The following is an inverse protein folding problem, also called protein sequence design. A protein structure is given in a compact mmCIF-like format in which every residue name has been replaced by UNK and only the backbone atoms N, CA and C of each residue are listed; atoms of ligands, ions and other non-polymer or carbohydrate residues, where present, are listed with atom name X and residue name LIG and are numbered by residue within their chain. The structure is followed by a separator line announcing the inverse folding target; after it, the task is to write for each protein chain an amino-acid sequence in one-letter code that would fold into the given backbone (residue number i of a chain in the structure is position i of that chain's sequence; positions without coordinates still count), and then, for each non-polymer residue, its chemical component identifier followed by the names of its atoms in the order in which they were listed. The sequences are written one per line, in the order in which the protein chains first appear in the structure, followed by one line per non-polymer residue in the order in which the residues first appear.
data_IF_296002252118
#
_entry.id   IF_296002252118
#
_cell.length_a   1.000
_cell.length_b   1.000
_cell.length_c   1.000
_cell.angle_alpha   90.00
_cell.angle_beta   90.00
_cell.angle_gamma   90.00
#
_symmetry.space_group_name_H-M   'P 1'
#
loop_
_entity.id
_entity.type
_entity.pdbx_description
1 polymer ?
#
# COMPACT_ATOMS: atom_id res chain seq x y z
N UNK A 1 56.64 -191.57 -6.96
CA UNK A 1 56.65 -192.80 -6.78
C UNK A 1 54.92 -192.72 -6.04
N UNK A 2 53.94 -193.15 -6.19
CA UNK A 2 52.77 -193.39 -6.20
C UNK A 2 52.48 -194.40 -4.54
N UNK A 3 51.90 -193.89 -3.97
CA UNK A 3 50.75 -194.66 -2.80
C UNK A 3 49.95 -193.98 -2.34
N UNK A 4 48.92 -194.50 -3.29
CA UNK A 4 47.28 -194.08 -2.20
C UNK A 4 47.30 -195.27 -1.43
N UNK A 5 46.65 -194.83 -0.11
CA UNK A 5 46.44 -196.26 0.75
C UNK A 5 44.74 -195.23 1.31
N UNK A 6 43.59 -195.86 1.56
CA UNK A 6 42.49 -195.64 1.40
C UNK A 6 41.73 -196.10 3.17
N UNK A 7 41.61 -195.39 3.97
CA UNK A 7 40.24 -196.16 4.79
C UNK A 7 40.79 -196.95 6.13
N UNK A 8 40.00 -195.99 7.60
CA UNK A 8 39.47 -196.50 7.97
C UNK A 8 38.43 -195.81 8.96
N UNK A 9 37.71 -196.01 9.29
CA UNK A 9 36.66 -195.12 9.88
C UNK A 9 36.13 -195.62 11.79
N UNK A 10 36.10 -195.10 12.35
CA UNK A 10 36.12 -195.05 13.48
C UNK A 10 34.93 -194.04 13.86
N UNK A 11 33.24 -194.11 14.91
CA UNK A 11 32.71 -193.30 15.11
C UNK A 11 33.20 -193.11 16.43
N UNK A 12 32.69 -191.28 17.27
CA UNK A 12 32.19 -191.38 18.25
C UNK A 12 31.27 -190.02 18.50
N UNK A 13 30.38 -190.48 19.60
CA UNK A 13 29.43 -189.47 20.15
C UNK A 13 28.59 -188.27 19.27
N UNK A 14 27.27 -188.32 19.06
CA UNK A 14 26.35 -187.19 18.78
C UNK A 14 25.10 -187.06 19.89
N UNK A 15 25.70 -185.88 20.55
CA UNK A 15 24.22 -186.00 22.22
C UNK A 15 23.13 -184.53 21.45
N UNK A 16 22.07 -184.94 22.05
CA UNK A 16 20.65 -184.16 21.67
C UNK A 16 20.19 -183.63 23.01
N UNK A 17 19.92 -182.12 23.69
CA UNK A 17 19.55 -181.68 24.85
C UNK A 17 18.46 -180.64 24.61
N UNK A 18 17.57 -180.91 25.59
CA UNK A 18 16.72 -179.29 25.39
C UNK A 18 15.39 -180.02 24.72
N UNK A 19 14.57 -181.01 24.68
CA UNK A 19 13.99 -180.88 23.54
C UNK A 19 12.75 -180.61 24.38
N UNK A 20 12.19 -179.77 23.39
CA UNK A 20 10.89 -179.36 23.99
C UNK A 20 9.49 -179.42 22.70
N UNK A 21 8.61 -180.10 23.20
CA UNK A 21 7.29 -180.56 22.23
C UNK A 21 6.43 -179.97 22.91
N UNK A 22 5.83 -179.29 21.95
CA UNK A 22 4.99 -178.19 21.45
C UNK A 22 3.88 -178.72 20.58
N UNK A 23 2.27 -178.29 20.88
CA UNK A 23 1.14 -178.68 20.15
C UNK A 23 1.82 -178.69 18.19
N UNK A 24 2.72 -178.00 17.62
CA UNK A 24 3.34 -177.08 16.86
C UNK A 24 4.34 -177.83 15.96
N UNK A 25 5.04 -178.84 16.71
CA UNK A 25 6.31 -179.16 16.54
C UNK A 25 7.09 -179.30 17.67
N UNK A 26 8.50 -180.17 17.39
CA UNK A 26 9.14 -180.61 18.29
C UNK A 26 10.60 -179.53 18.13
N UNK A 27 11.19 -178.63 19.33
CA UNK A 27 12.19 -178.29 19.12
C UNK A 27 13.67 -179.22 20.07
N UNK A 28 14.85 -179.26 19.47
CA UNK A 28 15.90 -179.86 19.98
C UNK A 28 17.10 -179.25 19.72
N UNK A 29 18.26 -179.16 20.63
CA UNK A 29 19.61 -178.53 20.06
C UNK A 29 19.85 -179.86 19.96
N UNK A 30 20.90 -179.70 19.35
CA UNK A 30 21.84 -181.07 18.48
C UNK A 30 23.43 -180.52 18.75
N UNK A 31 24.19 -181.30 19.66
CA UNK A 31 25.16 -180.95 20.13
C UNK A 31 26.17 -181.69 19.03
N UNK A 32 27.17 -181.53 18.16
CA UNK A 32 27.74 -182.34 17.81
C UNK A 32 29.13 -182.61 18.09
N UNK A 33 29.42 -181.65 19.05
CA UNK A 33 30.80 -181.65 19.85
C UNK A 33 30.69 -180.55 20.89
N UNK A 34 31.24 -181.10 22.25
CA UNK A 34 31.17 -179.97 23.24
C UNK A 34 32.41 -178.92 22.91
N UNK A 35 31.76 -177.46 23.20
CA UNK A 35 32.37 -176.52 22.74
C UNK A 35 33.47 -176.05 23.67
N UNK A 36 34.62 -175.93 23.13
CA UNK A 36 35.85 -176.14 23.61
C UNK A 36 36.69 -174.64 24.03
N UNK A 37 35.55 -173.86 24.23
CA UNK A 37 36.05 -172.44 25.13
C UNK A 37 34.97 -171.93 26.28
N UNK A 38 36.05 -171.71 27.04
CA UNK A 38 35.10 -170.94 28.52
C UNK A 38 34.88 -169.83 28.32
N UNK A 39 33.43 -169.53 28.89
CA UNK A 39 32.49 -168.16 29.03
C UNK A 39 32.44 -167.24 28.10
N UNK A 40 31.19 -166.88 27.86
CA UNK A 40 30.30 -165.91 27.44
C UNK A 40 31.55 -164.38 26.86
N UNK A 41 31.73 -163.97 26.05
CA UNK A 41 31.92 -162.37 26.01
C UNK A 41 31.00 -161.48 27.23
N UNK A 42 31.80 -160.27 27.50
CA UNK A 42 31.40 -159.43 28.29
C UNK A 42 30.77 -158.35 27.23
N UNK A 43 29.50 -158.14 27.26
CA UNK A 43 28.45 -156.97 26.37
C UNK A 43 29.26 -155.67 26.34
N UNK A 44 29.26 -154.61 25.59
CA UNK A 44 29.38 -153.33 25.44
C UNK A 44 29.00 -152.64 26.54
N UNK A 45 29.86 -151.64 26.64
CA UNK A 45 29.42 -150.87 27.67
C UNK A 45 28.17 -149.87 27.14
N UNK A 46 26.85 -149.64 28.02
CA UNK A 46 26.54 -149.23 27.83
C UNK A 46 26.49 -147.50 27.98
N UNK A 47 26.04 -146.75 26.80
CA UNK A 47 26.23 -145.56 26.88
C UNK A 47 25.58 -144.86 27.66
N UNK A 48 25.82 -144.20 28.33
CA UNK A 48 25.15 -143.14 29.90
C UNK A 48 24.26 -142.19 29.35
N UNK A 49 22.65 -142.32 30.11
CA UNK A 49 21.74 -142.03 29.35
C UNK A 49 21.93 -140.43 29.04
N UNK A 50 21.75 -139.99 27.81
CA UNK A 50 22.13 -138.68 27.32
C UNK A 50 20.74 -137.61 28.23
N UNK A 51 21.45 -136.68 29.03
CA UNK A 51 20.29 -135.68 29.67
C UNK A 51 19.51 -135.36 28.35
N UNK A 52 18.46 -134.53 28.74
CA UNK A 52 17.18 -134.10 27.78
C UNK A 52 18.27 -132.80 27.38
N UNK A 53 18.58 -132.15 28.27
CA UNK A 53 19.09 -130.41 28.36
C UNK A 53 20.05 -130.54 26.95
N UNK A 54 20.95 -131.72 26.87
CA UNK A 54 22.05 -131.98 25.81
C UNK A 54 21.81 -132.11 24.72
N UNK A 55 20.60 -132.65 24.33
CA UNK A 55 19.12 -133.09 23.11
C UNK A 55 19.30 -131.31 22.72
N UNK A 56 18.61 -131.08 23.68
CA UNK A 56 17.59 -130.01 23.71
C UNK A 56 18.66 -128.74 22.48
N UNK A 57 19.87 -128.74 23.77
CA UNK A 57 21.08 -127.71 22.99
C UNK A 57 21.59 -127.98 22.13
N UNK A 58 21.48 -128.83 21.79
CA UNK A 58 21.98 -129.51 20.29
C UNK A 58 21.09 -129.13 19.04
N UNK A 59 19.79 -129.49 19.50
CA UNK A 59 18.81 -128.95 18.25
C UNK A 59 19.04 -127.73 18.15
N UNK A 60 18.78 -126.59 19.63
CA UNK A 60 18.82 -125.45 19.51
C UNK A 60 20.20 -124.38 18.68
N UNK A 61 21.18 -124.96 19.56
CA UNK A 61 22.74 -124.82 18.24
C UNK A 61 22.54 -125.25 16.61
N UNK A 62 21.52 -126.25 16.52
CA UNK A 62 21.23 -126.65 14.78
C UNK A 62 20.34 -125.49 14.84
N UNK A 63 19.33 -125.04 15.42
CA UNK A 63 18.39 -123.74 14.36
C UNK A 63 19.11 -123.00 14.78
N UNK A 64 19.94 -122.22 15.30
CA UNK A 64 20.37 -120.75 15.43
C UNK A 64 21.15 -121.01 14.74
N UNK A 65 21.91 -122.10 14.19
CA UNK A 65 22.87 -122.19 12.96
C UNK A 65 22.45 -121.84 11.56
N UNK A 66 20.96 -122.57 11.62
CA UNK A 66 20.42 -122.46 10.04
C UNK A 66 19.67 -121.28 10.16
N UNK A 67 19.16 -120.39 11.39
CA UNK A 67 18.93 -119.03 11.77
C UNK A 67 19.97 -117.80 10.90
N UNK A 68 20.95 -118.30 11.58
CA UNK A 68 21.68 -117.38 11.32
C UNK A 68 22.79 -117.50 9.86
N UNK A 69 22.42 -118.48 8.81
CA UNK A 69 22.39 -118.67 7.99
C UNK A 69 21.45 -117.95 6.17
N UNK A 70 19.94 -118.21 6.88
CA UNK A 70 19.45 -117.53 6.65
C UNK A 70 19.33 -116.55 6.92
N UNK A 71 19.62 -115.59 7.79
CA UNK A 71 20.01 -114.57 7.78
C UNK A 71 21.10 -113.45 7.52
N UNK A 72 22.14 -114.61 6.99
CA UNK A 72 22.80 -113.73 6.08
C UNK A 72 22.85 -113.94 4.92
N UNK A 73 21.90 -114.94 4.34
CA UNK A 73 21.40 -115.28 3.23
C UNK A 73 20.50 -113.66 2.98
N UNK A 74 19.48 -113.66 4.04
CA UNK A 74 18.83 -112.29 3.27
C UNK A 74 19.25 -110.98 3.58
N UNK A 75 20.48 -110.89 4.36
CA UNK A 75 21.71 -109.43 4.24
C UNK A 75 22.11 -109.73 3.10
N UNK A 76 22.92 -110.66 2.33
CA UNK A 76 23.44 -110.40 1.24
C UNK A 76 22.47 -110.01 0.04
N UNK A 77 21.15 -110.65 0.22
CA UNK A 77 19.70 -110.00 -1.10
C UNK A 77 19.69 -109.28 -0.43
N UNK A 78 19.74 -108.25 0.81
CA UNK A 78 19.27 -106.96 1.04
C UNK A 78 20.11 -105.99 0.15
N UNK A 79 21.42 -106.02 0.23
CA UNK A 79 22.44 -105.53 -0.02
C UNK A 79 22.94 -105.74 -1.32
N UNK A 80 22.18 -106.58 -2.01
CA UNK A 80 22.61 -106.41 -3.71
C UNK A 80 20.81 -105.68 -4.52
N UNK A 81 20.30 -105.90 -3.53
CA UNK A 81 18.84 -104.94 -4.10
C UNK A 81 18.91 -103.51 -3.22
N UNK A 82 20.04 -103.01 -2.37
CA UNK A 82 19.76 -101.60 -2.29
C UNK A 82 21.00 -101.08 -2.79
N UNK A 83 22.39 -102.04 -3.74
CA UNK A 83 23.30 -101.87 -4.40
C UNK A 83 22.28 -101.48 -6.09
N UNK A 84 21.17 -102.03 -6.43
CA UNK A 84 20.32 -101.61 -7.30
C UNK A 84 19.22 -100.95 -7.58
N UNK A 85 18.98 -100.57 -6.04
CA UNK A 85 18.03 -98.85 -5.78
C UNK A 85 19.40 -97.60 -5.89
N UNK A 86 20.28 -98.12 -5.16
CA UNK A 86 21.39 -96.86 -5.33
C UNK A 86 22.10 -96.67 -6.79
N UNK A 87 22.22 -97.47 -7.81
CA UNK A 87 22.37 -97.37 -9.09
C UNK A 87 21.13 -96.87 -10.06
N UNK A 88 19.89 -97.41 -9.80
CA UNK A 88 19.10 -96.59 -10.17
C UNK A 88 18.56 -95.36 -9.84
N UNK A 89 18.35 -94.60 -8.75
CA UNK A 89 18.69 -93.38 -8.41
C UNK A 89 19.85 -92.31 -8.65
N UNK A 90 20.90 -93.04 -8.83
CA UNK A 90 22.35 -92.01 -9.52
C UNK A 90 21.88 -92.29 -10.55
N UNK A 91 21.24 -92.92 -11.57
CA UNK A 91 20.95 -93.18 -13.11
C UNK A 91 20.07 -91.92 -13.13
N UNK A 92 18.89 -91.61 -12.20
CA UNK A 92 17.76 -91.06 -12.41
C UNK A 92 18.68 -89.30 -11.90
N UNK A 93 19.33 -89.27 -10.83
CA UNK A 93 19.83 -87.99 -10.60
C UNK A 93 20.63 -87.39 -11.58
N UNK A 94 21.63 -88.06 -12.37
CA UNK A 94 22.29 -87.49 -13.70
C UNK A 94 21.24 -87.26 -14.56
N UNK A 95 20.30 -88.48 -15.38
CA UNK A 95 19.33 -87.49 -16.28
C UNK A 95 18.83 -86.15 -15.79
N UNK A 96 18.44 -86.72 -14.50
CA UNK A 96 17.44 -85.09 -13.90
C UNK A 96 18.45 -83.98 -13.90
N UNK A 97 19.73 -83.98 -13.54
CA UNK A 97 20.78 -82.74 -13.69
C UNK A 97 21.06 -82.89 -15.32
N UNK A 98 21.12 -83.32 -15.77
CA UNK A 98 21.51 -83.36 -17.30
C UNK A 98 20.25 -82.28 -18.13
N UNK A 99 18.76 -82.79 -17.89
CA UNK A 99 17.66 -82.11 -18.16
C UNK A 99 17.90 -80.74 -17.83
N UNK A 100 18.24 -80.52 -16.54
CA UNK A 100 17.99 -78.76 -15.35
C UNK A 100 19.16 -78.20 -16.37
N UNK A 101 20.11 -79.22 -16.50
CA UNK A 101 21.16 -78.25 -16.94
C UNK A 101 21.55 -77.53 -18.24
N UNK A 102 20.65 -78.31 -19.47
CA UNK A 102 20.54 -78.34 -20.70
C UNK A 102 19.38 -76.92 -20.68
N UNK A 103 18.05 -76.65 -19.80
CA UNK A 103 17.19 -76.27 -19.71
C UNK A 103 18.10 -75.12 -19.32
N UNK A 104 18.62 -74.76 -18.40
CA UNK A 104 19.60 -73.69 -17.74
C UNK A 104 20.01 -73.01 -18.92
N UNK A 105 21.11 -73.82 -19.75
CA UNK A 105 21.90 -73.54 -20.28
C UNK A 105 20.73 -72.69 -21.73
N UNK A 106 19.80 -73.21 -22.11
CA UNK A 106 19.08 -72.78 -23.60
C UNK A 106 18.52 -71.48 -22.54
N UNK A 107 17.78 -71.23 -21.23
CA UNK A 107 17.07 -69.98 -20.72
C UNK A 107 18.28 -69.37 -21.00
N UNK A 108 19.09 -69.18 -20.68
CA UNK A 108 20.74 -68.25 -20.13
C UNK A 108 20.70 -67.61 -21.15
N UNK A 109 20.94 -68.60 -22.24
CA UNK A 109 21.19 -68.08 -24.19
C UNK A 109 20.09 -67.02 -24.24
N UNK A 110 18.33 -67.23 -24.22
CA UNK A 110 17.57 -66.63 -24.67
C UNK A 110 17.32 -65.34 -23.95
N UNK A 111 17.54 -65.37 -22.55
CA UNK A 111 17.71 -63.80 -21.42
C UNK A 111 18.71 -62.90 -21.95
N UNK A 112 20.13 -63.84 -22.33
CA UNK A 112 21.22 -63.41 -22.84
C UNK A 112 20.65 -62.44 -24.12
N UNK A 113 20.16 -63.16 -24.99
CA UNK A 113 19.71 -62.54 -26.66
C UNK A 113 19.02 -61.30 -25.99
N UNK A 114 17.96 -61.44 -25.52
CA UNK A 114 16.95 -60.76 -24.57
C UNK A 114 17.19 -59.25 -24.18
N UNK A 115 18.11 -59.57 -23.27
CA UNK A 115 18.84 -58.24 -22.75
C UNK A 115 19.50 -57.63 -23.69
N UNK A 116 20.47 -58.21 -24.86
CA UNK A 116 21.29 -57.36 -25.66
C UNK A 116 20.59 -56.63 -26.85
N UNK A 117 18.94 -56.96 -27.05
CA UNK A 117 18.26 -56.80 -27.94
C UNK A 117 17.55 -55.29 -27.27
N UNK A 118 17.37 -55.41 -25.87
CA UNK A 118 17.08 -54.55 -25.15
C UNK A 118 18.14 -53.09 -24.58
N UNK A 119 19.23 -53.96 -24.41
CA UNK A 119 20.07 -52.98 -24.31
C UNK A 119 20.30 -51.91 -25.37
N UNK A 120 20.70 -52.48 -26.57
CA UNK A 120 20.44 -51.70 -27.57
C UNK A 120 19.36 -51.05 -28.19
N UNK A 121 18.15 -51.01 -27.75
CA UNK A 121 17.16 -50.58 -27.73
C UNK A 121 16.62 -49.07 -26.92
N UNK A 122 17.70 -49.54 -25.94
CA UNK A 122 17.18 -48.26 -24.81
C UNK A 122 18.41 -47.46 -25.20
N UNK A 123 19.48 -47.46 -26.01
CA UNK A 123 20.82 -46.52 -26.35
C UNK A 123 20.27 -45.95 -27.29
N UNK A 124 19.00 -46.89 -28.02
CA UNK A 124 18.76 -45.70 -29.45
C UNK A 124 18.15 -45.03 -28.39
N UNK A 125 16.81 -45.57 -27.59
CA UNK A 125 16.07 -44.96 -27.54
C UNK A 125 16.23 -43.40 -26.39
N UNK A 126 17.25 -43.51 -25.79
CA UNK A 126 18.25 -42.53 -24.87
C UNK A 126 19.29 -41.58 -26.00
N UNK A 127 19.50 -42.02 -26.83
CA UNK A 127 20.32 -40.88 -28.22
C UNK A 127 19.17 -40.05 -28.31
N UNK A 128 18.11 -40.65 -29.03
CA UNK A 128 16.71 -40.14 -29.58
C UNK A 128 16.37 -38.86 -28.49
N UNK A 129 16.30 -39.34 -27.03
CA UNK A 129 15.73 -38.36 -26.02
C UNK A 129 16.53 -37.50 -25.96
N UNK A 130 17.74 -37.56 -25.82
CA UNK A 130 18.90 -36.73 -25.94
C UNK A 130 18.99 -35.53 -27.11
N UNK A 131 19.16 -36.13 -28.00
CA UNK A 131 18.66 -35.42 -29.31
C UNK A 131 17.74 -34.26 -29.34
N UNK A 132 16.49 -34.55 -28.76
CA UNK A 132 15.44 -34.10 -28.94
C UNK A 132 15.22 -32.94 -27.83
N UNK A 133 15.79 -33.36 -26.38
CA UNK A 133 15.97 -32.18 -25.73
C UNK A 133 17.43 -31.08 -26.20
N UNK A 134 18.03 -31.52 -26.62
CA UNK A 134 19.40 -30.85 -27.61
C UNK A 134 18.54 -29.73 -28.88
N UNK A 135 17.80 -30.44 -29.09
CA UNK A 135 17.07 -29.68 -30.46
C UNK A 135 15.75 -28.47 -29.06
N UNK A 136 14.98 -29.05 -28.15
CA UNK A 136 14.67 -28.01 -27.76
C UNK A 136 14.66 -26.90 -26.93
N UNK A 137 16.04 -27.39 -26.47
CA UNK A 137 17.07 -25.94 -25.58
C UNK A 137 17.67 -25.25 -26.89
N UNK A 138 17.60 -25.51 -28.08
CA UNK A 138 18.18 -24.71 -29.28
C UNK A 138 17.09 -24.01 -29.50
N UNK A 139 16.02 -24.10 -29.50
CA UNK A 139 14.40 -23.99 -29.46
C UNK A 139 14.42 -22.57 -28.69
N UNK A 140 14.22 -23.02 -27.23
CA UNK A 140 13.70 -22.31 -26.45
C UNK A 140 15.04 -20.93 -26.25
N UNK A 141 16.46 -21.36 -26.61
CA UNK A 141 17.47 -20.31 -26.64
C UNK A 141 16.83 -19.49 -27.64
N UNK A 142 16.65 -19.48 -29.23
CA UNK A 142 16.13 -18.66 -29.86
C UNK A 142 15.37 -17.98 -30.38
N UNK A 143 14.30 -18.61 -29.38
CA UNK A 143 12.83 -17.83 -28.53
C UNK A 143 13.56 -16.58 -27.63
N UNK A 144 14.43 -16.89 -26.38
CA UNK A 144 14.94 -15.94 -26.04
C UNK A 144 15.67 -14.84 -26.50
N UNK A 145 16.33 -15.29 -26.92
CA UNK A 145 17.68 -14.42 -27.82
C UNK A 145 16.27 -13.36 -28.64
N UNK A 146 15.15 -13.94 -29.46
CA UNK A 146 14.42 -13.09 -30.43
C UNK A 146 13.41 -12.39 -29.49
N UNK A 147 12.95 -12.68 -27.74
CA UNK A 147 12.62 -11.34 -27.14
C UNK A 147 12.97 -10.89 -26.19
N UNK A 148 14.57 -11.17 -26.28
CA UNK A 148 15.72 -9.78 -25.84
C UNK A 148 15.98 -9.33 -27.23
N UNK A 149 16.33 -9.35 -28.18
CA UNK A 149 16.32 -8.69 -29.24
C UNK A 149 14.95 -7.56 -29.65
N UNK A 150 13.57 -8.22 -29.24
CA UNK A 150 12.45 -7.35 -29.48
C UNK A 150 12.51 -6.29 -28.45
N UNK A 151 12.55 -6.46 -26.92
CA UNK A 151 12.61 -5.62 -25.92
C UNK A 151 13.80 -4.79 -26.14
N UNK A 152 14.86 -4.90 -26.43
CA UNK A 152 16.01 -4.03 -26.91
C UNK A 152 15.38 -3.08 -27.80
N UNK A 153 15.26 -3.44 -28.90
CA UNK A 153 14.40 -2.23 -30.15
C UNK A 153 13.50 -1.55 -29.42
N UNK A 154 12.21 -2.32 -28.54
CA UNK A 154 11.41 -1.58 -27.89
C UNK A 154 11.41 -0.23 -27.21
N UNK A 155 12.77 -0.77 -26.26
CA UNK A 155 13.20 0.29 -25.37
C UNK A 155 13.65 1.51 -25.76
N UNK A 156 15.16 1.20 -26.96
CA UNK A 156 15.05 1.95 -27.93
C UNK A 156 14.21 3.14 -28.54
N UNK A 157 13.68 2.62 -29.07
CA UNK A 157 11.94 3.39 -29.48
C UNK A 157 11.49 4.21 -28.55
N UNK A 158 11.05 3.65 -27.50
CA UNK A 158 10.32 4.75 -26.52
C UNK A 158 11.63 5.50 -25.88
N UNK A 159 12.59 5.27 -25.92
CA UNK A 159 13.96 6.47 -25.59
C UNK A 159 14.05 7.70 -26.18
N UNK A 160 13.93 6.76 -27.59
CA UNK A 160 13.59 7.80 -28.95
C UNK A 160 12.86 8.71 -28.88
N UNK A 161 11.58 8.46 -28.28
CA UNK A 161 10.20 8.87 -28.78
C UNK A 161 10.54 9.90 -27.25
N UNK A 162 10.35 9.56 -26.26
CA UNK A 162 10.42 10.50 -24.86
C UNK A 162 11.77 11.81 -25.90
N UNK A 163 13.11 11.61 -26.09
CA UNK A 163 14.07 12.14 -26.56
C UNK A 163 13.49 13.20 -27.24
N UNK A 164 12.51 12.77 -28.66
CA UNK A 164 11.85 14.04 -29.31
C UNK A 164 10.82 14.71 -28.37
N UNK A 165 10.08 13.71 -27.77
CA UNK A 165 8.58 14.53 -27.25
C UNK A 165 9.45 15.90 -26.28
N UNK A 166 10.54 15.56 -25.46
CA UNK A 166 11.53 16.45 -24.35
C UNK A 166 11.65 17.50 -25.24
N UNK A 167 12.65 17.20 -26.39
CA UNK A 167 12.95 18.31 -27.70
C UNK A 167 12.15 19.15 -27.74
N UNK A 168 10.61 18.53 -28.15
CA UNK A 168 9.86 19.60 -29.00
C UNK A 168 9.09 20.31 -27.41
N UNK A 169 8.89 19.69 -26.63
CA UNK A 169 8.49 20.37 -25.25
C UNK A 169 9.24 21.76 -24.93
N UNK A 170 10.66 21.24 -25.31
CA UNK A 170 11.46 22.73 -24.69
C UNK A 170 11.66 23.76 -25.43
N UNK A 171 11.16 23.41 -26.90
CA UNK A 171 10.82 24.28 -27.95
C UNK A 171 9.55 25.04 -27.65
N UNK A 172 8.66 24.47 -27.25
CA UNK A 172 7.69 25.07 -27.62
C UNK A 172 7.63 25.91 -25.72
N UNK A 173 7.79 25.69 -24.84
CA UNK A 173 8.20 26.19 -23.72
C UNK A 173 8.71 27.10 -23.97
N UNK A 174 10.07 27.73 -24.65
CA UNK A 174 10.64 28.75 -25.51
C UNK A 174 9.68 30.08 -26.01
N UNK A 175 9.03 29.11 -26.51
CA UNK A 175 8.28 29.91 -27.81
C UNK A 175 7.52 30.48 -26.55
N UNK A 176 6.55 29.83 -26.04
CA UNK A 176 5.41 30.04 -24.89
C UNK A 176 6.05 30.86 -24.10
N UNK A 177 7.37 31.14 -23.37
CA UNK A 177 8.16 32.47 -22.98
C UNK A 177 8.16 33.64 -23.70
N UNK A 178 8.51 33.74 -25.20
CA UNK A 178 8.78 34.62 -25.80
C UNK A 178 7.36 35.37 -25.96
N UNK A 179 6.08 34.90 -26.27
CA UNK A 179 5.11 35.42 -25.66
C UNK A 179 4.34 36.43 -25.04
N UNK A 180 5.11 35.14 -23.85
CA UNK A 180 4.91 35.95 -22.70
C UNK A 180 5.65 37.15 -22.20
N UNK A 181 6.41 37.04 -22.98
CA UNK A 181 7.62 38.45 -22.97
C UNK A 181 7.27 39.41 -23.76
N UNK A 182 6.41 38.93 -25.00
CA UNK A 182 5.71 39.99 -25.56
C UNK A 182 4.43 40.49 -25.11
N UNK A 183 3.65 39.65 -24.54
CA UNK A 183 3.00 40.40 -23.40
C UNK A 183 2.82 41.33 -22.89
N UNK A 184 4.33 41.10 -21.71
CA UNK A 184 4.54 41.72 -20.93
C UNK A 184 4.54 43.27 -21.31
N UNK A 185 5.50 43.17 -22.20
CA UNK A 185 6.74 44.59 -23.10
C UNK A 185 5.08 45.63 -23.29
N UNK A 186 3.70 44.59 -23.87
CA UNK A 186 2.85 45.50 -24.30
C UNK A 186 1.93 46.10 -23.48
N UNK A 187 1.69 45.51 -21.94
CA UNK A 187 0.94 45.58 -20.84
C UNK A 187 1.97 47.07 -20.53
N UNK A 188 3.00 46.75 -20.60
CA UNK A 188 4.08 47.96 -20.09
C UNK A 188 3.65 49.42 -20.76
N UNK A 189 4.05 48.73 -22.21
CA UNK A 189 3.83 50.29 -23.09
C UNK A 189 1.95 50.75 -22.80
N UNK A 190 1.26 49.76 -22.50
CA UNK A 190 0.18 50.45 -22.33
C UNK A 190 -0.09 51.35 -20.86
N UNK A 191 0.02 50.70 -19.84
CA UNK A 191 0.11 51.46 -19.03
C UNK A 191 0.75 53.05 -19.06
N UNK A 192 2.18 52.45 -19.53
CA UNK A 192 2.49 54.10 -19.96
C UNK A 192 1.87 55.17 -20.47
N UNK A 193 1.21 54.77 -21.64
CA UNK A 193 0.60 55.30 -22.37
C UNK A 193 -0.67 56.07 -21.65
N UNK A 194 -1.32 55.30 -20.20
CA UNK A 194 -2.52 55.86 -19.74
C UNK A 194 -2.00 56.65 -18.60
N UNK A 195 -0.71 56.50 -17.93
CA UNK A 195 0.05 57.46 -17.08
C UNK A 195 0.39 58.39 -17.67
N UNK A 196 0.95 58.49 -19.25
CA UNK A 196 0.78 59.86 -20.00
C UNK A 196 -0.22 60.45 -20.33
N UNK A 197 -1.51 59.88 -20.94
CA UNK A 197 -2.64 60.36 -20.62
C UNK A 197 -3.29 61.01 -19.60
N UNK A 198 -3.24 60.17 -18.28
CA UNK A 198 -3.68 60.59 -17.08
C UNK A 198 -2.69 62.26 -16.46
N UNK A 199 -1.53 62.07 -17.02
CA UNK A 199 -0.67 63.45 -16.86
C UNK A 199 -1.29 64.60 -17.59
N UNK A 200 -1.86 64.38 -19.02
CA UNK A 200 -2.36 64.91 -19.71
C UNK A 200 -3.43 65.77 -19.10
N UNK A 201 -4.35 65.10 -18.86
CA UNK A 201 -5.48 65.21 -18.72
C UNK A 201 -5.57 66.01 -17.18
N UNK A 202 -4.93 65.39 -15.90
CA UNK A 202 -4.64 66.40 -14.92
C UNK A 202 -3.85 68.20 -15.40
N UNK A 203 -3.07 68.05 -16.48
CA UNK A 203 -2.72 69.61 -16.77
C UNK A 203 -3.60 70.27 -16.91
N UNK A 204 -4.73 69.22 -18.24
CA UNK A 204 -6.06 70.00 -18.72
C UNK A 204 -6.75 70.63 -17.33
N UNK A 205 -6.91 69.77 -16.18
CA UNK A 205 -8.09 69.91 -15.52
C UNK A 205 -7.20 71.00 -14.63
N UNK A 206 -6.39 71.31 -14.12
CA UNK A 206 -5.47 72.64 -13.50
C UNK A 206 -5.45 73.41 -14.25
N UNK A 207 -5.40 73.44 -15.42
CA UNK A 207 -5.38 74.69 -16.44
C UNK A 207 -6.77 75.50 -16.58
N UNK A 208 -8.11 74.47 -16.75
CA UNK A 208 -9.17 74.42 -16.20
C UNK A 208 -9.58 75.22 -14.84
N UNK A 209 -9.45 74.87 -13.53
CA UNK A 209 -9.53 75.29 -12.31
C UNK A 209 -8.44 76.33 -12.74
N UNK A 210 -7.41 76.97 -12.83
CA UNK A 210 -6.80 78.14 -12.99
C UNK A 210 -7.37 79.21 -13.79
N UNK A 211 -8.09 78.74 -14.77
CA UNK A 211 -9.22 79.81 -15.43
C UNK A 211 -10.28 80.08 -15.03
N UNK A 212 -10.90 78.96 -14.00
CA UNK A 212 -12.51 79.25 -13.42
C UNK A 212 -11.84 79.87 -12.13
N UNK A 213 -10.86 79.87 -11.44
CA UNK A 213 -10.61 80.75 -10.54
C UNK A 213 -10.08 82.20 -10.63
N UNK A 214 -9.41 82.38 -11.75
CA UNK A 214 -9.22 83.73 -12.32
C UNK A 214 -9.99 84.80 -12.53
N UNK A 215 -11.19 83.81 -13.08
CA UNK A 215 -12.67 84.34 -13.82
C UNK A 215 -13.46 84.69 -12.22
N UNK A 216 -13.58 83.31 -11.06
CA UNK A 216 -13.87 84.18 -10.20
C UNK A 216 -13.96 84.94 -9.09
N UNK A 217 -12.44 85.28 -9.22
CA UNK A 217 -11.71 86.57 -8.68
C UNK A 217 -12.04 87.81 -9.24
N UNK A 218 -12.18 87.84 -10.93
CA UNK A 218 -12.72 88.72 -11.51
C UNK A 218 -14.02 89.33 -11.43
N UNK A 219 -14.61 87.83 -11.36
CA UNK A 219 -15.95 88.60 -10.97
C UNK A 219 -16.32 88.92 -9.47
N UNK A 220 -15.68 88.60 -8.71
CA UNK A 220 -15.74 88.91 -7.54
C UNK A 220 -15.37 90.23 -7.25
N UNK A 221 -13.92 90.80 -7.92
CA UNK A 221 -13.47 92.23 -8.03
C UNK A 221 -14.46 93.25 -8.17
N UNK A 222 -15.29 92.84 -9.35
CA UNK A 222 -16.25 93.65 -10.04
C UNK A 222 -17.33 93.58 -8.97
N UNK A 223 -17.75 92.45 -8.57
CA UNK A 223 -18.79 92.67 -7.40
C UNK A 223 -18.34 93.52 -6.38
N UNK A 224 -17.37 94.00 -5.92
CA UNK A 224 -16.71 94.54 -4.57
C UNK A 224 -16.71 96.19 -5.20
N UNK A 225 -16.29 96.47 -6.30
CA UNK A 225 -16.37 97.96 -6.86
C UNK A 225 -18.34 97.53 -7.08
N UNK A 226 -18.81 97.06 -7.79
CA UNK A 226 -19.80 97.71 -8.38
C UNK A 226 -21.03 97.78 -7.58
N UNK A 227 -20.70 96.36 -6.68
CA UNK A 227 -21.90 96.20 -5.79
C UNK A 227 -21.45 96.82 -3.84
N UNK A 228 -20.66 96.61 -3.83
CA UNK A 228 -20.35 96.68 -2.31
C UNK A 228 -19.84 97.90 -2.13
N UNK A 229 -18.81 98.24 -2.68
CA UNK A 229 -18.04 99.83 -2.56
C UNK A 229 -19.63 100.90 -2.89
N UNK A 230 -20.37 100.64 -3.89
CA UNK A 230 -21.32 101.41 -4.56
C UNK A 230 -22.28 101.06 -3.20
N UNK A 231 -23.24 100.55 -2.84
CA UNK A 231 -23.62 100.70 -1.38
C UNK A 231 -23.21 100.90 -0.63
N UNK A 232 -21.87 101.35 -0.26
CA UNK A 232 -21.30 102.16 0.49
C UNK A 232 -21.30 103.22 0.77
N UNK A 233 -21.19 103.68 -0.70
CA UNK A 233 -20.93 105.35 -0.89
C UNK A 233 -22.61 105.54 -0.95
N UNK A 234 -23.32 105.08 -1.06
CA UNK A 234 -24.83 105.61 -1.29
C UNK A 234 -24.70 105.37 0.06
N UNK A 235 -24.94 104.76 0.97
CA UNK A 235 -25.36 104.48 2.47
C UNK A 235 -24.32 106.15 3.25
N UNK A 236 -22.96 106.31 2.73
CA UNK A 236 -22.48 107.32 3.33
C UNK A 236 -23.37 108.67 2.83
N UNK A 237 -23.68 108.82 1.72
CA UNK A 237 -24.25 109.74 0.89
C UNK A 237 -25.67 109.77 1.67
N UNK A 238 -26.32 108.67 2.05
CA UNK A 238 -27.71 108.85 2.78
C UNK A 238 -27.76 109.69 4.48
N UNK A 239 -26.58 109.27 4.76
CA UNK A 239 -25.82 109.58 6.29
C UNK A 239 -25.81 110.98 5.86
N UNK A 240 -24.80 111.60 5.20
CA UNK A 240 -24.62 112.96 4.73
C UNK A 240 -26.05 113.59 4.93
N UNK A 241 -26.81 113.50 3.74
CA UNK A 241 -28.11 113.78 3.63
C UNK A 241 -28.74 113.91 4.94
N UNK A 242 -29.05 112.52 5.16
CA UNK A 242 -29.52 113.35 6.84
C UNK A 242 -28.88 113.86 7.96
N UNK A 243 -27.71 114.03 8.23
CA UNK A 243 -27.05 115.20 8.95
C UNK A 243 -27.26 116.17 8.46
N UNK A 244 -27.32 116.59 7.16
CA UNK A 244 -27.96 118.14 6.55
C UNK A 244 -29.07 118.48 6.71
N UNK A 245 -30.39 117.51 6.52
CA UNK A 245 -31.42 117.86 6.74
C UNK A 245 -31.98 117.95 8.36
N UNK A 246 -30.82 117.04 9.04
CA UNK A 246 -31.05 117.22 11.29
C UNK A 246 -30.49 118.66 11.37
N UNK A 247 -29.36 119.10 10.03
CA UNK A 247 -28.84 120.51 10.54
C UNK A 247 -29.96 121.39 10.19
N UNK A 248 -30.54 121.60 9.26
CA UNK A 248 -31.57 122.66 8.55
C UNK A 248 -32.61 122.44 9.23
N UNK A 249 -33.11 121.05 9.95
CA UNK A 249 -34.11 121.13 11.25
C UNK A 249 -33.47 121.96 12.50
N UNK A 250 -32.55 121.90 12.86
CA UNK A 250 -32.19 122.28 14.15
C UNK A 250 -32.16 124.19 13.51
N UNK A 251 -31.69 124.44 12.26
CA UNK A 251 -31.89 125.91 12.16
C UNK A 251 -32.98 126.21 11.80
N UNK A 252 -34.04 125.53 11.54
CA UNK A 252 -35.36 126.10 11.72
C UNK A 252 -35.80 126.08 12.61
N UNK A 253 -35.47 124.98 13.84
CA UNK A 253 -35.99 125.08 15.33
C UNK A 253 -35.44 126.74 15.98
N UNK A 254 -33.85 126.71 15.66
CA UNK A 254 -33.37 128.08 16.27
C UNK A 254 -34.06 129.34 15.63
N UNK A 255 -34.56 129.20 14.48
CA UNK A 255 -35.02 130.23 13.78
C UNK A 255 -36.52 130.31 14.54
N UNK A 256 -37.79 129.37 14.86
CA UNK A 256 -39.07 129.30 15.18
C UNK A 256 -38.34 129.96 17.09
N UNK A 257 -37.12 129.67 17.24
CA UNK A 257 -36.93 129.87 18.93
C UNK A 257 -36.69 131.31 19.21
N UNK A 258 -35.70 131.96 18.21
CA UNK A 258 -35.79 133.35 18.00
C UNK A 258 -37.01 134.28 17.90
N UNK A 259 -37.76 133.92 16.98
CA UNK A 259 -39.30 134.40 16.68
C UNK A 259 -40.01 134.35 17.72
N UNK A 260 -40.24 132.64 18.32
CA UNK A 260 -40.99 132.96 19.45
C UNK A 260 -40.48 134.18 20.87
N UNK A 261 -39.17 134.08 21.09
CA UNK A 261 -38.45 135.36 21.66
C UNK A 261 -38.71 136.65 21.43
N UNK A 262 -38.72 136.79 20.41
CA UNK A 262 -38.90 138.10 19.49
C UNK A 262 -40.05 138.57 19.74
N UNK A 263 -40.94 137.32 19.96
CA UNK A 263 -42.60 137.33 20.33
C UNK A 263 -42.66 137.90 21.40
N UNK A 264 -42.10 137.38 22.55
CA UNK A 264 -42.52 137.60 24.07
C UNK A 264 -41.79 139.08 23.98
N UNK A 265 -40.75 139.10 23.65
CA UNK A 265 -40.04 141.11 23.85
C UNK A 265 -41.66 141.60 23.46
N UNK A 266 -41.73 141.76 21.99
CA UNK A 266 -42.72 142.53 21.83
C UNK A 266 -44.27 142.55 22.48
N UNK A 267 -44.46 141.22 23.36
CA UNK A 267 -45.58 140.78 23.99
C UNK A 267 -45.41 141.27 25.50
N UNK A 268 -44.22 141.78 25.72
CA UNK A 268 -43.37 142.43 26.84
C UNK A 268 -43.24 144.08 26.71
N UNK A 269 -42.99 144.41 25.43
CA UNK A 269 -42.90 145.84 25.28
C UNK A 269 -44.40 146.59 25.29
N UNK A 270 -45.33 145.67 24.48
CA UNK A 270 -47.25 146.14 24.57
C UNK A 270 -47.01 146.08 26.45
N UNK A 271 -47.01 145.10 27.10
CA UNK A 271 -47.46 145.48 28.78
C UNK A 271 -46.52 146.10 28.75
N UNK A 272 -45.26 146.46 28.59
CA UNK A 272 -44.67 147.68 29.25
C UNK A 272 -45.53 149.05 29.37
N UNK A 273 -46.09 148.93 27.77
CA UNK A 273 -46.56 150.06 27.13
C UNK A 273 -48.19 150.32 27.61
N UNK A 274 -48.73 149.71 27.74
CA UNK A 274 -50.59 149.40 28.38
C UNK A 274 -49.83 149.80 30.28
N UNK A 275 -48.81 149.16 31.22
CA UNK A 275 -48.22 150.06 32.45
C UNK A 275 -47.69 151.34 32.32
N UNK A 276 -47.41 151.60 31.19
CA UNK A 276 -47.24 153.35 31.03
C UNK A 276 -48.24 153.82 30.76
N UNK A 277 -49.37 153.12 30.18
CA UNK A 277 -50.54 154.07 30.45
C UNK A 277 -51.61 154.27 31.70
N UNK A 278 -51.27 152.61 32.12
CA UNK A 278 -51.81 152.51 33.45
C UNK A 278 -51.49 153.88 34.57
N UNK A 279 -50.21 154.11 34.68
CA UNK A 279 -48.98 155.12 35.01
C UNK A 279 -49.82 156.42 34.81
N UNK A 280 -49.77 156.93 33.57
CA UNK A 280 -49.99 158.05 32.97
C UNK A 280 -51.93 157.81 33.15
N UNK A 281 -52.62 157.01 33.71
CA UNK A 281 -53.55 157.32 33.80
C UNK A 281 -54.00 157.46 35.49
N UNK A 282 -52.95 156.73 36.24
CA UNK A 282 -52.39 157.02 37.68
C UNK A 282 -52.10 158.58 38.13
N UNK A 283 -51.08 159.37 36.83
CA UNK A 283 -50.86 160.54 37.39
C UNK A 283 -51.87 161.61 36.50
N UNK A 284 -52.75 161.57 35.61
CA UNK A 284 -53.85 162.25 35.54
C UNK A 284 -54.61 161.74 36.28
N UNK A 285 -55.04 160.76 37.50
CA UNK A 285 -55.40 160.70 38.48
C UNK A 285 -55.00 161.42 39.84
N UNK A 286 -53.44 161.51 39.79
CA UNK A 286 -52.87 162.58 40.95
C UNK A 286 -52.93 164.33 40.25
N UNK A 287 -52.58 164.33 38.96
CA UNK A 287 -52.42 165.85 38.66
C UNK A 287 -54.04 165.97 38.71
N UNK A 288 -54.87 165.59 38.68
CA UNK A 288 -56.56 166.01 38.63
C UNK A 288 -56.36 166.41 40.33
N UNK A 289 -55.75 165.65 41.43
CA UNK A 289 -55.96 165.90 42.79
C UNK A 289 -54.99 167.09 43.05
N UNK A 290 -53.89 167.39 42.23
CA UNK A 290 -52.45 168.26 42.44
C UNK A 290 -53.13 169.69 41.80
N UNK A 291 -53.57 169.64 40.87
CA UNK A 291 -53.89 171.15 40.59
C UNK A 291 -55.05 172.30 40.88
N UNK A 292 -55.64 171.90 41.82
CA UNK A 292 -56.32 172.46 43.30
C UNK A 292 -55.28 173.58 43.89
N UNK A 293 -54.09 173.60 43.86
CA UNK A 293 -52.90 174.19 44.90
C UNK A 293 -51.78 175.14 44.05
N UNK A 294 -51.88 176.24 44.07
CA UNK A 294 -50.62 176.83 43.24
C UNK A 294 -50.22 177.31 42.26
N UNK A 295 -50.17 178.78 41.08
CA UNK A 295 -49.45 180.11 42.02
C UNK A 295 -48.35 180.10 41.88
N UNK A 296 -47.41 180.78 41.26
CA UNK A 296 -46.15 181.77 41.33
C UNK A 296 -44.54 181.33 40.46
N UNK A 297 -44.44 181.56 39.93
CA UNK A 297 -43.15 182.78 39.39
C UNK A 297 -42.14 181.56 38.82
N UNK A 298 -40.71 182.07 37.91
CA UNK A 298 -40.76 182.88 36.66
C UNK A 298 -39.10 182.71 36.23
N UNK A 299 -39.00 183.05 34.95
CA UNK A 299 -37.96 183.33 34.08
C UNK A 299 -36.92 182.76 34.10
N UNK A 300 -35.67 182.87 33.30
CA UNK A 300 -35.32 183.28 31.81
C UNK A 300 -34.02 182.81 31.41
N UNK A 301 -34.11 183.26 30.08
CA UNK A 301 -32.84 183.46 29.09
C UNK A 301 -31.93 182.04 28.40
N UNK A 302 -31.81 182.42 27.36
CA UNK A 302 -30.75 182.40 25.72
C UNK A 302 -30.20 181.80 25.28
N UNK A 303 -30.11 181.90 23.94
CA UNK A 303 -29.54 181.41 22.97
C UNK A 303 -29.22 180.55 22.00
N UNK A 304 -28.52 179.97 20.98
CA UNK A 304 -28.72 180.72 19.81
C UNK A 304 -27.84 179.91 18.56
N UNK A 305 -27.99 180.02 17.45
CA UNK A 305 -27.00 180.01 16.20
C UNK A 305 -26.48 178.08 16.04
N UNK A 306 -26.51 177.78 14.53
CA UNK A 306 -27.25 177.67 13.59
C UNK A 306 -26.64 176.73 12.30
N UNK A 307 -27.24 176.83 11.24
CA UNK A 307 -26.69 176.30 9.76
C UNK A 307 -26.49 174.88 9.67
N UNK A 308 -26.82 174.45 8.42
CA UNK A 308 -26.97 174.69 7.01
C UNK A 308 -26.50 173.28 6.35
N UNK A 309 -27.51 173.38 4.90
CA UNK A 309 -26.64 171.87 3.88
C UNK A 309 -26.65 170.63 3.96
N UNK A 310 -27.50 170.29 3.15
CA UNK A 310 -27.74 169.69 1.85
C UNK A 310 -26.73 168.85 1.02
N UNK A 311 -27.19 167.62 0.49
CA UNK A 311 -27.08 166.99 -0.72
C UNK A 311 -27.49 165.70 -0.37
N UNK A 312 -27.98 165.16 -1.52
CA UNK A 312 -28.30 164.69 -2.86
C UNK A 312 -27.59 163.47 -2.93
N UNK A 313 -28.25 162.70 -3.95
CA UNK A 313 -27.96 161.57 -4.67
C UNK A 313 -27.63 160.09 -5.41
N UNK A 314 -28.82 159.67 -5.77
CA UNK A 314 -28.34 158.72 -6.49
C UNK A 314 -28.29 157.10 -5.63
N UNK A 315 -29.03 156.13 -6.64
CA UNK A 315 -28.78 154.57 -6.60
C UNK A 315 -29.60 153.96 -6.07
#
# INVERSE_FOLDING_TARGET
MATTAESNIIMEATEIRCQEKSKGGLCYEVILAEPTGTKRAPSPPQPSPTQQTTIEDKLKAAEERRLSLEAHKLASLAAKLSKIEETARKKDELSSAFMTATRESLDAKMNNTEEKREAHINELKNKLKEHLESVEKTRLNLEQQTKEVRAAVEEKLKTAAAQRDENIKKMLDRLKEHEEQVVRVRQGMTERVHQLESQIQGKLDQARDRRESMEREQKEKLRNHNTVKIAKVRETADVIALKELEAKKREIDMKVTIAEENRQREIQRRLQALRQLERRAEMVRQNKAARADQEGKEEENNSALPLKIETASSG
#
